data_IF_987565853361
#
_entry.id   IF_987565853361
#
_cell.length_a   1.000
_cell.length_b   1.000
_cell.length_c   1.000
_cell.angle_alpha   90.00
_cell.angle_beta   90.00
_cell.angle_gamma   90.00
#
_symmetry.space_group_name_H-M   'P 1'
#
loop_
_entity.id
_entity.type
_entity.pdbx_description
1 polymer ?
#
# COMPACT_ATOMS: atom_id res chain seq x y z
N UNK A 1 -43.69 -9.45 32.12
CA UNK A 1 -43.01 -9.29 31.22
C UNK A 1 -42.24 -8.19 30.55
N UNK A 2 -40.99 -8.16 31.77
CA UNK A 2 -40.53 -6.56 31.44
C UNK A 2 -38.88 -6.41 32.10
N UNK A 3 -38.36 -7.95 31.88
CA UNK A 3 -36.93 -8.12 32.44
C UNK A 3 -36.38 -9.04 31.73
N UNK A 4 -36.81 -9.27 30.51
CA UNK A 4 -36.40 -9.94 29.63
C UNK A 4 -36.17 -9.81 27.93
N UNK A 5 -37.11 -8.64 27.95
CA UNK A 5 -36.24 -7.24 27.02
C UNK A 5 -35.08 -6.65 27.09
N UNK A 6 -34.75 -6.53 28.48
CA UNK A 6 -33.67 -5.64 28.72
C UNK A 6 -31.92 -6.14 28.44
N UNK A 7 -32.29 -7.50 28.33
CA UNK A 7 -31.26 -8.77 28.20
C UNK A 7 -30.80 -8.88 26.91
N UNK A 8 -31.94 -8.89 26.08
CA UNK A 8 -31.36 -9.15 24.35
C UNK A 8 -31.26 -7.41 24.16
N UNK A 9 -31.51 -6.30 24.68
CA UNK A 9 -30.98 -4.48 24.23
C UNK A 9 -29.70 -4.78 24.77
N UNK A 10 -28.86 -5.36 25.74
CA UNK A 10 -27.27 -5.22 25.87
C UNK A 10 -26.68 -6.01 24.86
N UNK A 11 -26.77 -6.92 24.26
CA UNK A 11 -26.58 -7.86 23.57
C UNK A 11 -26.44 -7.29 21.69
N UNK A 12 -27.38 -6.44 21.10
CA UNK A 12 -27.32 -5.85 20.42
C UNK A 12 -26.53 -4.55 20.30
N UNK A 13 -26.31 -4.01 21.55
CA UNK A 13 -25.42 -3.03 21.35
C UNK A 13 -23.50 -3.21 21.82
N UNK A 14 -24.08 -4.41 21.75
CA UNK A 14 -22.16 -4.96 22.37
C UNK A 14 -21.46 -5.39 20.87
N UNK A 15 -22.59 -6.09 20.02
CA UNK A 15 -22.46 -6.04 18.47
C UNK A 15 -21.48 -4.58 17.33
N UNK A 16 -22.53 -3.66 17.76
CA UNK A 16 -22.32 -2.86 17.24
C UNK A 16 -21.12 -1.78 17.45
N UNK A 17 -20.40 -1.88 18.67
CA UNK A 17 -19.07 -1.30 19.56
C UNK A 17 -17.73 -2.12 18.59
N UNK A 18 -17.82 -2.87 17.78
CA UNK A 18 -16.76 -3.71 17.22
C UNK A 18 -16.20 -3.30 15.43
N UNK A 19 -16.34 -1.71 15.24
CA UNK A 19 -15.23 -0.71 14.08
C UNK A 19 -15.13 -0.43 15.09
N UNK A 20 -13.80 -1.23 15.94
CA UNK A 20 -12.55 -0.13 16.14
C UNK A 20 -11.96 0.14 14.88
N UNK A 21 -11.78 1.37 14.20
CA UNK A 21 -11.06 1.40 13.33
C UNK A 21 -10.03 1.12 13.46
N UNK A 22 -9.16 0.03 12.80
CA UNK A 22 -8.29 -1.01 12.52
C UNK A 22 -7.37 0.09 12.50
N UNK A 23 -6.34 0.88 12.87
CA UNK A 23 -5.50 1.50 13.01
C UNK A 23 -4.69 0.91 12.15
N UNK A 24 -4.84 1.20 10.52
CA UNK A 24 -4.40 0.21 9.83
C UNK A 24 -2.78 0.96 9.78
N UNK A 25 -1.80 0.06 10.51
CA UNK A 25 -0.53 0.44 10.94
C UNK A 25 0.54 0.65 9.26
N UNK A 26 0.09 1.93 9.34
CA UNK A 26 0.45 2.36 8.33
C UNK A 26 2.46 2.13 8.31
N UNK A 27 2.89 1.16 7.76
CA UNK A 27 4.18 1.02 7.69
C UNK A 27 5.10 1.65 6.71
N UNK A 28 5.64 2.40 7.04
CA UNK A 28 6.73 3.11 5.34
C UNK A 28 8.47 2.66 6.20
N UNK A 29 8.69 2.18 4.84
CA UNK A 29 9.88 1.03 4.73
C UNK A 29 10.50 1.73 3.36
N UNK A 30 11.75 2.11 3.49
CA UNK A 30 12.26 2.15 2.40
C UNK A 30 13.05 1.32 1.31
N UNK A 31 12.76 0.99 -0.38
CA UNK A 31 13.25 0.17 -1.27
C UNK A 31 13.66 0.48 -2.44
N UNK A 32 14.80 -0.10 -2.54
CA UNK A 32 15.56 -0.30 -4.19
C UNK A 32 14.47 -1.53 -4.71
N UNK A 33 13.87 -0.46 -6.05
CA UNK A 33 12.53 -1.16 -6.46
C UNK A 33 13.59 -1.42 -8.19
N UNK A 34 13.17 -2.37 -9.08
CA UNK A 34 13.14 -2.24 -10.21
C UNK A 34 11.67 -2.67 -11.01
N UNK A 35 11.57 -1.36 -11.84
CA UNK A 35 10.32 -1.01 -12.76
C UNK A 35 10.09 -1.93 -13.75
N UNK A 36 9.06 -2.44 -13.63
CA UNK A 36 9.00 -3.49 -15.10
C UNK A 36 7.93 -2.89 -15.91
N UNK A 37 6.52 -2.37 -15.45
CA UNK A 37 5.45 -1.31 -16.16
C UNK A 37 4.70 -0.86 -15.46
N UNK A 38 3.83 -0.27 -15.87
CA UNK A 38 2.95 0.29 -15.50
C UNK A 38 1.80 0.59 -16.18
N UNK A 39 0.07 0.80 -15.70
CA UNK A 39 -0.48 1.27 -16.53
C UNK A 39 -0.97 2.84 -16.53
N UNK A 40 -1.69 3.23 -17.35
CA UNK A 40 -2.32 4.68 -17.90
C UNK A 40 -3.51 4.37 -17.63
N UNK A 41 -3.77 5.72 -16.72
CA UNK A 41 -5.45 5.77 -16.60
C UNK A 41 -5.67 7.54 -17.78
N UNK A 42 -6.41 7.34 -18.24
CA UNK A 42 -7.23 8.45 -18.49
C UNK A 42 -7.86 9.76 -17.61
N UNK A 43 -7.43 10.94 -17.23
CA UNK A 43 -8.00 12.13 -16.37
C UNK A 43 -7.96 13.03 -16.66
N UNK A 44 -9.36 13.26 -16.86
CA UNK A 44 -9.51 14.94 -17.49
C UNK A 44 -8.52 15.72 -18.27
N UNK A 45 -8.77 14.80 -19.35
CA UNK A 45 -8.16 15.43 -21.04
C UNK A 45 -6.43 15.36 -20.32
N UNK A 46 -5.89 14.43 -19.69
CA UNK A 46 -4.50 13.82 -19.42
C UNK A 46 -4.40 12.20 -19.14
N UNK A 47 -3.19 11.61 -19.17
CA UNK A 47 -3.22 10.88 -19.05
C UNK A 47 -1.97 10.36 -17.64
N UNK A 48 -2.01 9.77 -16.88
CA UNK A 48 -1.91 9.50 -15.43
C UNK A 48 -0.96 8.23 -15.35
N UNK A 49 -0.06 8.35 -14.63
CA UNK A 49 0.96 6.73 -14.57
C UNK A 49 0.27 6.39 -13.40
N UNK A 50 -0.40 5.00 -13.37
CA UNK A 50 -0.71 4.42 -12.54
C UNK A 50 -0.51 2.82 -11.96
N UNK A 51 -1.03 2.20 -10.73
CA UNK A 51 -0.38 0.65 -10.67
C UNK A 51 0.66 0.46 -11.46
N UNK A 52 1.42 0.72 -11.00
CA UNK A 52 3.32 0.11 -10.54
C UNK A 52 3.73 -1.28 -10.69
N UNK A 53 3.95 -1.80 -11.53
CA UNK A 53 4.22 -2.93 -11.25
C UNK A 53 6.23 -3.11 -11.60
N UNK A 54 6.62 -3.42 -10.54
CA UNK A 54 8.04 -4.24 -10.08
C UNK A 54 8.21 -4.66 -9.30
N UNK A 55 9.91 -4.84 -9.04
CA UNK A 55 10.59 -5.56 -8.24
C UNK A 55 11.06 -5.35 -7.27
N UNK A 56 10.60 -5.77 -5.96
CA UNK A 56 11.79 -5.41 -4.77
C UNK A 56 13.37 -6.18 -4.98
N UNK A 57 14.27 -4.93 -5.25
CA UNK A 57 15.75 -5.48 -5.11
C UNK A 57 16.48 -5.52 -3.61
N UNK A 58 16.08 -4.74 -3.16
CA UNK A 58 16.53 -4.31 -1.66
C UNK A 58 15.43 -3.85 -0.71
N UNK A 59 15.55 -3.98 0.73
CA UNK A 59 14.50 -3.64 2.05
C UNK A 59 15.49 -2.30 2.54
N UNK A 60 15.18 -1.60 3.09
CA UNK A 60 16.25 -0.53 3.67
C UNK A 60 15.18 0.12 4.70
N UNK A 61 16.01 0.53 5.73
CA UNK A 61 15.38 1.37 6.68
C UNK A 61 14.27 1.10 7.82
N UNK A 62 14.11 -0.15 8.22
CA UNK A 62 12.84 -0.53 8.69
C UNK A 62 13.58 -0.71 9.93
N UNK A 63 12.56 -0.75 11.00
CA UNK A 63 12.99 -0.83 12.81
C UNK A 63 12.80 -2.56 12.63
N UNK A 64 13.75 -3.13 12.93
CA UNK A 64 13.85 -4.78 13.05
C UNK A 64 13.11 -4.77 14.65
N UNK A 65 13.11 -3.93 15.44
CA UNK A 65 12.46 -4.43 16.51
C UNK A 65 11.07 -4.11 16.53
N UNK A 66 10.24 -3.65 15.58
CA UNK A 66 8.92 -3.49 15.66
C UNK A 66 8.28 -5.09 14.52
N UNK A 67 7.47 -5.67 15.51
CA UNK A 67 7.18 -6.34 15.07
C UNK A 67 5.84 -6.50 13.85
N UNK A 68 5.51 -5.22 13.67
CA UNK A 68 4.69 -5.01 12.44
C UNK A 68 5.72 -4.58 11.11
N UNK A 69 6.41 -3.79 11.28
CA UNK A 69 7.79 -3.87 10.46
C UNK A 69 8.47 -5.09 10.05
N UNK A 70 8.75 -6.17 10.84
CA UNK A 70 8.69 -7.43 10.85
C UNK A 70 8.05 -7.89 9.92
N UNK A 71 6.97 -8.26 10.03
CA UNK A 71 5.88 -8.83 9.61
C UNK A 71 5.04 -8.44 7.99
N UNK A 72 5.89 -6.52 7.71
CA UNK A 72 6.02 -6.32 6.26
C UNK A 72 6.67 -6.71 5.76
N UNK A 73 7.76 -6.75 6.25
CA UNK A 73 9.30 -7.19 5.25
C UNK A 73 9.10 -8.77 4.86
N UNK A 74 8.53 -9.59 5.83
CA UNK A 74 8.61 -10.87 5.71
C UNK A 74 7.52 -11.22 4.50
N UNK A 75 6.48 -10.25 4.54
CA UNK A 75 5.76 -9.91 3.08
C UNK A 75 6.22 -9.98 2.08
N UNK A 76 6.99 -8.41 2.20
CA UNK A 76 7.73 -8.01 0.90
C UNK A 76 8.90 -8.60 0.33
N UNK A 77 9.68 -9.60 1.31
CA UNK A 77 10.66 -10.24 0.62
C UNK A 77 10.07 -11.74 0.07
N UNK A 78 8.74 -11.92 0.81
CA UNK A 78 8.22 -13.19 -0.09
C UNK A 78 7.72 -13.24 -1.46
N UNK A 79 6.82 -12.04 -1.67
CA UNK A 79 6.76 -11.63 -3.21
C UNK A 79 7.70 -10.52 -3.71
N UNK A 80 8.76 -10.66 -3.65
CA UNK A 80 9.51 -9.67 -4.09
C UNK A 80 9.57 -9.44 -5.35
N UNK A 81 9.17 -10.67 -6.22
CA UNK A 81 9.57 -10.55 -7.50
C UNK A 81 8.06 -10.26 -8.66
N UNK A 82 7.19 -9.68 -7.71
CA UNK A 82 6.08 -9.55 -8.48
C UNK A 82 5.71 -9.11 -7.65
N UNK A 83 5.59 -7.91 -7.53
CA UNK A 83 4.23 -6.77 -7.02
C UNK A 83 4.35 -5.30 -7.49
N UNK A 84 2.59 -5.01 -7.24
CA UNK A 84 1.96 -4.13 -7.90
C UNK A 84 1.78 -2.97 -6.24
N UNK A 85 2.34 -1.89 -6.96
CA UNK A 85 2.10 -0.83 -6.10
C UNK A 85 1.89 0.32 -6.44
N UNK A 86 0.63 0.84 -5.89
CA UNK A 86 0.12 1.84 -5.76
C UNK A 86 0.45 3.44 -6.17
N UNK A 87 0.55 4.03 -6.28
CA UNK A 87 1.27 5.69 -6.67
C UNK A 87 0.17 6.62 -5.50
N UNK A 88 0.63 6.91 -4.78
CA UNK A 88 0.24 8.01 -4.04
C UNK A 88 1.27 9.36 -3.72
N UNK A 89 1.30 9.97 -4.52
CA UNK A 89 1.79 11.25 -4.69
C UNK A 89 0.66 12.47 -5.03
N UNK A 90 1.00 13.75 -4.29
CA UNK A 90 0.26 14.56 -4.70
C UNK A 90 0.91 15.26 -5.89
N UNK A 91 -0.04 15.89 -6.49
CA UNK A 91 -0.27 16.28 -7.57
C UNK A 91 0.85 17.11 -8.45
N UNK A 92 1.88 17.57 -7.86
CA UNK A 92 3.31 18.13 -8.29
C UNK A 92 4.19 17.08 -8.61
N UNK A 93 3.77 16.61 -8.08
CA UNK A 93 4.44 15.03 -8.27
C UNK A 93 4.43 14.11 -9.10
N UNK A 94 3.24 13.61 -9.41
CA UNK A 94 2.21 13.69 -10.16
C UNK A 94 2.70 13.47 -11.51
N UNK A 95 2.85 14.99 -11.82
CA UNK A 95 3.42 15.57 -13.45
C UNK A 95 4.81 15.05 -13.29
N UNK A 96 5.76 14.92 -12.38
CA UNK A 96 6.76 14.88 -12.70
C UNK A 96 7.06 13.43 -12.70
N UNK A 97 6.46 12.48 -12.26
CA UNK A 97 6.32 11.18 -12.80
C UNK A 97 5.68 10.45 -14.18
N UNK A 98 4.58 11.36 -14.38
CA UNK A 98 4.02 11.41 -16.02
C UNK A 98 5.05 11.52 -16.65
N UNK A 99 5.55 12.62 -16.29
CA UNK A 99 7.07 13.47 -17.43
C UNK A 99 7.87 12.28 -17.83
N UNK A 100 8.09 11.39 -16.60
CA UNK A 100 9.67 10.82 -16.73
C UNK A 100 8.77 9.20 -17.68
N UNK A 101 7.67 8.36 -16.79
CA UNK A 101 7.41 7.73 -17.47
C UNK A 101 6.73 7.48 -18.32
N UNK A 102 6.11 8.53 -18.95
CA UNK A 102 5.55 8.95 -20.40
C UNK A 102 5.83 9.45 -21.39
N UNK A 103 7.28 10.05 -20.85
CA UNK A 103 8.15 10.66 -22.14
C UNK A 103 9.26 9.35 -22.59
N UNK A 104 9.62 8.32 -21.75
CA UNK A 104 9.95 7.32 -22.28
C UNK A 104 9.03 5.95 -22.33
N UNK A 105 8.65 5.93 -23.96
CA UNK A 105 7.88 5.20 -24.17
C UNK A 105 8.23 3.75 -23.84
N UNK A 106 9.01 3.34 -23.33
CA UNK A 106 9.74 1.74 -23.18
C UNK A 106 9.84 1.73 -21.76
N UNK A 107 9.35 0.91 -21.07
CA UNK A 107 9.53 0.48 -19.50
C UNK A 107 10.91 0.44 -19.66
N UNK A 108 12.26 1.03 -19.67
CA UNK A 108 13.32 0.39 -19.04
C UNK A 108 13.42 0.22 -17.35
N UNK A 109 13.96 -0.99 -17.34
CA UNK A 109 14.20 -1.46 -15.77
C UNK A 109 14.84 -0.33 -15.22
N UNK A 110 14.89 0.91 -14.63
CA UNK A 110 15.13 1.58 -13.76
C UNK A 110 15.50 1.70 -12.27
N UNK A 111 16.61 1.26 -12.07
CA UNK A 111 16.27 1.29 -10.22
C UNK A 111 15.96 2.20 -9.68
N UNK A 112 15.13 2.20 -8.58
CA UNK A 112 14.53 3.53 -7.89
C UNK A 112 14.30 3.64 -6.38
N UNK A 113 14.97 4.46 -5.83
CA UNK A 113 14.91 4.55 -4.19
C UNK A 113 13.15 5.09 -4.13
N UNK A 114 12.81 4.06 -3.08
CA UNK A 114 11.19 4.61 -2.92
C UNK A 114 11.19 4.39 -1.62
N UNK A 115 10.27 5.53 -0.84
CA UNK A 115 9.02 4.95 0.22
C UNK A 115 8.46 4.21 -0.01
N UNK A 116 8.36 3.25 0.86
CA UNK A 116 7.31 2.29 0.30
C UNK A 116 5.94 2.41 1.70
N UNK A 117 4.89 2.52 1.48
CA UNK A 117 4.14 2.52 2.54
C UNK A 117 2.83 1.25 2.40
N UNK A 118 3.28 0.57 3.49
CA UNK A 118 2.70 -1.01 3.72
C UNK A 118 1.61 -1.11 4.75
N UNK A 119 -0.07 -1.08 3.94
CA UNK A 119 -0.91 -1.47 5.01
C UNK A 119 -1.41 -3.45 4.96
N UNK A 120 -0.90 -3.63 6.42
CA UNK A 120 -1.22 -5.22 6.75
C UNK A 120 -2.71 -5.05 6.92
N UNK A 121 -3.71 -6.00 6.78
CA UNK A 121 -5.02 -6.22 7.41
C UNK A 121 -4.76 -6.90 8.32
N UNK A 122 -6.10 -7.65 9.16
CA UNK A 122 -5.85 -9.11 9.58
C UNK A 122 -6.02 -10.17 9.04
N UNK A 123 -6.42 -9.77 7.81
CA UNK A 123 -6.55 -11.21 6.67
C UNK A 123 -5.52 -11.63 5.83
N UNK A 124 -3.87 -10.73 6.30
CA UNK A 124 -2.86 -10.83 5.43
C UNK A 124 -2.80 -10.15 3.87
N UNK A 125 -3.71 -9.14 3.55
CA UNK A 125 -4.06 -9.05 2.56
C UNK A 125 -2.80 -7.43 2.71
N UNK A 126 -2.17 -7.81 1.79
CA UNK A 126 -1.08 -6.32 2.10
C UNK A 126 -1.61 -5.70 0.56
N UNK A 127 -1.43 -4.18 1.10
CA UNK A 127 -1.35 -2.99 0.37
C UNK A 127 0.16 -2.54 0.28
N UNK A 128 0.22 -2.43 -1.06
CA UNK A 128 1.92 -1.42 -0.89
C UNK A 128 1.87 -0.34 -1.42
N UNK A 129 1.77 0.69 -1.43
CA UNK A 129 2.04 2.25 -2.21
C UNK A 129 3.16 2.64 -2.18
N UNK A 130 3.69 3.39 -3.20
CA UNK A 130 4.95 4.18 -3.53
C UNK A 130 3.87 5.49 -2.93
N UNK A 131 5.10 6.33 -1.69
CA UNK A 131 5.06 7.97 -1.26
C UNK A 131 5.65 8.57 -1.52
#
# INVERSE_FOLDING_TARGET
>A
MKRFLAIIALFFFAMTAGYASGSQNLLEIWADIRFISFEKVYIVDSFEVSGIFGEIIRLGDYDRNDAGQQRAVEHLQRYASQIRFALQCPPDRQETINRIFLKYAAPRPERMRVKLRVALDADENCTVSIV
#
